data_IF_505528615958
#
_entry.id   IF_505528615958
#
_cell.length_a   1.000
_cell.length_b   1.000
_cell.length_c   1.000
_cell.angle_alpha   90.00
_cell.angle_beta   90.00
_cell.angle_gamma   90.00
#
_symmetry.space_group_name_H-M   'P 1'
#
loop_
_entity.id
_entity.type
_entity.pdbx_description
1 polymer ?
#
# COMPACT_ATOMS: atom_id res chain seq x y z
N UNK A 1 25.49 22.95 13.93
CA UNK A 1 23.90 22.34 14.43
C UNK A 1 23.48 22.56 13.04
N UNK A 2 23.79 21.07 12.13
CA UNK A 2 22.98 20.74 11.01
C UNK A 2 21.54 20.95 11.14
N UNK A 3 21.12 21.23 10.86
CA UNK A 3 20.10 21.35 9.70
C UNK A 3 19.11 20.72 9.41
N UNK A 4 18.09 20.85 10.21
CA UNK A 4 16.51 20.39 10.15
C UNK A 4 15.90 21.12 8.57
N UNK A 5 16.18 20.36 7.50
CA UNK A 5 15.47 20.68 6.68
C UNK A 5 14.47 19.28 5.99
N UNK A 6 13.43 19.27 6.68
CA UNK A 6 12.04 18.18 6.26
C UNK A 6 11.29 19.18 5.37
N UNK A 7 11.60 18.55 3.83
CA UNK A 7 11.59 19.09 2.32
C UNK A 7 10.13 19.69 2.14
N UNK A 8 9.12 19.63 2.98
CA UNK A 8 7.44 20.18 3.06
C UNK A 8 7.66 21.27 3.56
N UNK A 9 6.49 22.07 2.13
CA UNK A 9 6.54 23.30 2.56
C UNK A 9 5.53 23.55 3.36
N UNK A 10 5.46 24.92 4.30
CA UNK A 10 4.28 24.87 5.03
C UNK A 10 2.96 25.71 4.61
N UNK A 11 2.08 24.42 4.91
CA UNK A 11 1.18 24.58 4.29
C UNK A 11 -0.22 25.32 5.29
N UNK A 12 -1.09 26.29 4.62
CA UNK A 12 -1.98 27.11 5.04
C UNK A 12 -3.32 26.26 5.77
N UNK A 13 -3.37 26.79 6.71
CA UNK A 13 -4.68 25.68 7.56
C UNK A 13 -6.08 25.44 7.19
N UNK A 14 -6.72 24.54 6.60
CA UNK A 14 -8.08 24.46 5.89
C UNK A 14 -8.62 22.90 6.74
N UNK A 15 -9.86 23.03 7.22
CA UNK A 15 -10.76 22.31 7.70
C UNK A 15 -10.60 20.97 8.09
N UNK A 16 -10.78 21.30 9.55
CA UNK A 16 -10.44 19.28 10.16
C UNK A 16 -10.60 18.29 9.47
N UNK A 17 -11.42 17.63 8.65
CA UNK A 17 -11.26 16.68 7.52
C UNK A 17 -10.94 16.30 7.01
N UNK A 18 -10.52 17.23 5.79
CA UNK A 18 -8.92 16.99 5.00
C UNK A 18 -8.01 17.10 5.34
N UNK A 19 -7.43 17.38 6.73
CA UNK A 19 -6.07 17.45 7.32
C UNK A 19 -5.83 15.77 7.80
N UNK A 20 -7.09 15.29 8.47
CA UNK A 20 -7.06 14.16 8.89
C UNK A 20 -7.20 12.90 7.47
N UNK A 21 -7.43 13.26 6.33
CA UNK A 21 -7.57 12.60 5.17
C UNK A 21 -6.23 12.74 4.77
N UNK A 22 -5.64 13.74 4.49
CA UNK A 22 -4.03 13.82 4.48
C UNK A 22 -3.36 13.26 4.98
N UNK A 23 -3.25 13.43 6.28
CA UNK A 23 -2.52 12.62 7.48
C UNK A 23 -2.65 10.93 7.64
N UNK A 24 -3.79 10.59 6.94
CA UNK A 24 -3.79 9.05 6.90
C UNK A 24 -3.21 8.44 5.68
N UNK A 25 -3.25 9.23 4.18
CA UNK A 25 -2.90 8.76 3.21
C UNK A 25 -1.01 9.05 3.14
N UNK A 26 -0.68 10.42 4.00
CA UNK A 26 0.37 10.07 4.34
C UNK A 26 1.03 9.10 5.59
N UNK A 27 0.74 8.64 6.31
CA UNK A 27 0.76 7.34 7.21
C UNK A 27 0.57 6.04 5.93
N UNK A 28 -0.32 5.65 4.95
CA UNK A 28 -0.22 4.66 4.54
C UNK A 28 0.70 4.78 3.54
N UNK A 29 0.88 5.59 2.88
CA UNK A 29 1.84 6.04 2.15
C UNK A 29 3.17 5.37 2.63
N UNK A 30 3.76 5.90 4.07
CA UNK A 30 5.11 6.00 4.47
C UNK A 30 4.93 4.69 5.16
N UNK A 31 4.15 3.56 5.26
CA UNK A 31 4.03 2.03 5.40
C UNK A 31 4.24 1.81 4.62
N UNK A 32 3.61 1.80 3.18
CA UNK A 32 3.46 0.72 2.11
C UNK A 32 4.96 1.25 1.08
N UNK A 33 5.59 2.50 0.97
CA UNK A 33 6.76 2.92 0.24
C UNK A 33 7.86 2.38 0.14
N UNK A 34 8.22 1.69 1.56
CA UNK A 34 9.65 0.87 1.97
C UNK A 34 9.43 -0.45 1.96
N UNK A 35 8.27 -0.91 1.22
CA UNK A 35 8.00 -2.58 0.83
C UNK A 35 8.66 -2.99 -0.12
N UNK A 36 9.74 -3.50 -0.08
CA UNK A 36 10.19 -3.97 -1.22
C UNK A 36 9.88 -4.59 -2.53
N UNK A 37 9.73 -5.20 -3.26
CA UNK A 37 9.57 -5.93 -4.57
C UNK A 37 10.16 -7.16 -4.23
N UNK A 38 9.43 -8.47 -3.99
CA UNK A 38 9.81 -9.73 -3.75
C UNK A 38 11.05 -10.27 -4.83
N UNK A 39 10.90 -9.89 -6.48
CA UNK A 39 12.12 -9.71 -7.62
C UNK A 39 13.39 -8.56 -7.30
N UNK A 40 13.19 -7.38 -6.77
CA UNK A 40 13.73 -6.43 -6.98
C UNK A 40 14.70 -6.16 -5.48
N UNK A 41 15.80 -5.48 -5.29
CA UNK A 41 16.17 -5.42 -4.43
C UNK A 41 15.74 -3.97 -3.60
N UNK A 42 14.59 -3.07 -4.78
CA UNK A 42 14.25 -1.81 -5.06
C UNK A 42 12.84 -1.80 -4.12
N UNK A 43 12.51 -0.88 -3.59
CA UNK A 43 11.05 -0.32 -2.72
C UNK A 43 9.81 -0.29 -3.97
N UNK A 44 8.80 0.13 -3.64
CA UNK A 44 8.23 0.03 -4.57
C UNK A 44 7.90 1.55 -5.30
N UNK A 45 8.12 2.62 -4.11
CA UNK A 45 8.26 3.90 -4.34
C UNK A 45 9.51 4.48 -5.31
N UNK A 46 10.48 3.12 -5.25
CA UNK A 46 11.69 3.51 -6.02
C UNK A 46 11.48 2.64 -7.70
N UNK A 47 10.56 1.81 -7.76
CA UNK A 47 10.21 1.38 -8.74
C UNK A 47 8.55 2.28 -9.63
N UNK A 48 8.18 3.16 -8.87
CA UNK A 48 7.16 3.64 -9.29
C UNK A 48 5.67 3.51 -9.65
N UNK A 49 5.80 2.18 -8.82
CA UNK A 49 4.85 1.18 -8.24
C UNK A 49 3.45 1.41 -7.39
N UNK A 50 4.03 2.47 -6.72
CA UNK A 50 3.14 3.26 -5.63
C UNK A 50 3.42 4.73 -5.63
N UNK A 51 2.20 5.68 -5.48
CA UNK A 51 2.80 6.97 -5.22
C UNK A 51 1.82 7.86 -4.27
N UNK A 52 1.83 8.84 -3.82
CA UNK A 52 0.96 9.75 -2.38
C UNK A 52 -0.20 9.23 -3.58
N UNK A 53 -0.01 9.96 -4.56
CA UNK A 53 -1.92 10.30 -5.42
C UNK A 53 -2.49 8.98 -6.05
N UNK A 54 -1.75 7.80 -5.81
CA UNK A 54 -2.45 6.85 -6.09
C UNK A 54 -3.03 6.52 -4.95
N UNK A 55 -2.58 7.19 -3.68
CA UNK A 55 -3.69 6.51 -2.26
C UNK A 55 -4.88 7.61 -1.80
N UNK A 56 -6.14 7.35 -1.74
CA UNK A 56 -7.22 7.72 -1.45
C UNK A 56 -8.03 7.41 -0.05
N UNK A 57 -7.91 8.26 0.93
CA UNK A 57 -8.80 7.30 2.30
C UNK A 57 -9.97 8.43 2.34
N UNK A 58 -11.15 7.81 2.65
CA UNK A 58 -12.11 8.44 2.63
C UNK A 58 -12.90 8.47 4.19
N UNK A 59 -12.96 8.83 4.79
CA UNK A 59 -13.11 8.67 6.76
C UNK A 59 -14.20 9.06 6.92
N UNK A 60 -15.04 7.86 6.99
CA UNK A 60 -16.52 7.66 7.40
C UNK A 60 -16.55 7.51 8.93
N UNK A 61 -17.76 7.42 9.65
CA UNK A 61 -18.80 8.02 10.61
C UNK A 61 -18.12 6.55 11.61
N UNK A 62 -17.63 5.57 10.91
CA UNK A 62 -17.89 4.34 11.82
C UNK A 62 -16.37 2.85 11.28
N UNK A 63 -15.75 3.55 10.32
CA UNK A 63 -14.56 3.03 9.12
C UNK A 63 -14.13 4.02 8.41
N UNK A 64 -12.92 3.72 8.28
CA UNK A 64 -11.98 4.50 7.34
C UNK A 64 -12.26 3.30 5.75
N UNK A 65 -12.26 3.97 4.73
CA UNK A 65 -11.97 2.84 3.17
C UNK A 65 -10.67 3.80 2.59
N UNK A 66 -9.92 2.48 2.43
CA UNK A 66 -8.68 3.69 1.65
C UNK A 66 -8.21 2.88 0.87
N UNK A 67 -8.15 2.96 -0.28
CA UNK A 67 -7.98 2.81 -1.37
C UNK A 67 -6.47 3.11 -2.20
N UNK A 68 -6.16 1.66 -2.76
CA UNK A 68 -4.79 2.07 -3.21
C UNK A 68 -4.47 1.77 -4.39
N UNK A 69 -3.89 2.76 -5.02
CA UNK A 69 -3.49 2.47 -6.82
C UNK A 69 -2.41 1.50 -7.48
N UNK A 70 -1.92 0.74 -7.60
CA UNK A 70 -0.58 -0.37 -7.66
C UNK A 70 -0.19 -0.26 -9.49
N UNK A 71 0.54 0.23 -9.39
CA UNK A 71 0.98 0.73 -11.28
C UNK A 71 1.98 -0.63 -11.48
N UNK A 72 1.78 -1.25 -12.02
CA UNK A 72 3.18 -2.79 -12.35
C UNK A 72 3.50 -2.03 -12.90
N UNK A 73 4.95 -2.23 -12.69
CA UNK A 73 6.38 -1.54 -13.69
C UNK A 73 6.72 -2.80 -14.25
N UNK A 74 6.49 -4.00 -14.29
CA UNK A 74 6.73 -5.43 -15.12
C UNK A 74 5.48 -5.82 -14.90
N UNK A 75 5.15 -6.66 -16.52
CA UNK A 75 4.13 -7.73 -17.08
C UNK A 75 3.98 -8.94 -16.53
N UNK A 76 4.25 -9.23 -15.26
CA UNK A 76 4.09 -10.25 -14.37
C UNK A 76 2.77 -10.21 -13.68
N UNK A 77 2.03 -11.05 -14.13
CA UNK A 77 0.92 -10.76 -13.18
C UNK A 77 0.87 -11.44 -11.86
N UNK A 78 1.77 -12.59 -11.50
CA UNK A 78 2.21 -13.46 -10.36
C UNK A 78 2.91 -11.84 -9.17
N UNK A 79 3.53 -11.24 -9.75
CA UNK A 79 4.03 -10.79 -9.15
C UNK A 79 3.26 -9.53 -8.37
N UNK A 80 2.34 -8.73 -9.29
CA UNK A 80 1.57 -7.55 -8.43
C UNK A 80 0.44 -8.33 -7.49
N UNK A 81 -0.18 -9.41 -7.74
CA UNK A 81 -0.57 -10.36 -6.55
C UNK A 81 -0.16 -10.00 -5.23
N UNK A 82 1.21 -10.72 -5.38
CA UNK A 82 1.44 -10.73 -4.05
C UNK A 82 1.99 -9.45 -3.76
N UNK A 83 2.42 -8.23 -4.30
CA UNK A 83 2.44 -7.03 -3.91
C UNK A 83 1.66 -6.36 -3.08
N UNK A 84 0.59 -6.65 -3.88
CA UNK A 84 -0.82 -6.38 -3.31
C UNK A 84 -1.45 -6.99 -1.90
N UNK A 85 -0.52 -8.57 -1.70
CA UNK A 85 -1.03 -8.97 -0.43
C UNK A 85 -0.24 -7.98 0.86
N UNK A 86 1.39 -7.68 -0.12
CA UNK A 86 2.09 -7.29 1.07
C UNK A 86 1.72 -6.24 1.74
N UNK A 87 1.06 -5.19 0.92
CA UNK A 87 0.91 -4.09 0.91
C UNK A 87 -0.50 -4.01 2.14
N UNK A 88 -1.05 -5.17 1.68
CA UNK A 88 -2.84 -5.08 2.59
C UNK A 88 -2.03 -5.90 4.02
N UNK A 89 -0.98 -6.84 3.74
CA UNK A 89 -0.75 -7.01 5.20
C UNK A 89 0.13 -6.42 5.84
N UNK A 90 0.83 -5.50 5.42
CA UNK A 90 1.45 -4.61 5.90
C UNK A 90 0.55 -3.47 6.60
N UNK A 91 -0.36 -2.92 6.23
CA UNK A 91 -1.45 -2.01 6.21
C UNK A 91 -2.43 -2.56 7.59
N UNK A 92 -3.09 -3.95 7.58
CA UNK A 92 -3.84 -4.65 8.22
C UNK A 92 -2.91 -4.65 9.59
N UNK A 93 -1.47 -5.00 9.84
CA UNK A 93 -0.76 -4.70 10.97
C UNK A 93 -0.37 -3.54 11.60
N UNK A 94 -0.40 -3.02 10.98
CA UNK A 94 0.34 -1.70 11.11
C UNK A 94 -0.71 -0.70 11.70
N UNK A 95 -1.88 -0.62 11.11
CA UNK A 95 -3.12 0.29 11.28
C UNK A 95 -4.04 -0.02 12.14
N UNK A 96 -3.93 0.66 13.67
CA UNK A 96 -4.79 0.72 14.80
C UNK A 96 -6.07 1.03 14.84
N UNK A 97 -6.76 0.96 13.63
CA UNK A 97 -8.25 1.83 13.12
C UNK A 97 -9.07 0.39 12.28
N UNK A 98 -10.50 0.51 12.45
CA UNK A 98 -11.04 -0.02 11.34
C UNK A 98 -11.08 0.46 10.39
N UNK A 99 -10.48 -0.18 9.29
CA UNK A 99 -10.69 0.50 7.54
C UNK A 99 -10.79 -1.03 6.56
N UNK A 100 -11.62 0.18 5.91
CA UNK A 100 -12.03 -1.16 4.30
C UNK A 100 -11.06 -0.65 3.46
N UNK A 101 -9.57 -1.89 3.11
CA UNK A 101 -8.68 -1.77 2.31
C UNK A 101 -9.33 -2.42 0.49
N UNK A 102 -9.61 -1.20 -0.10
CA UNK A 102 -9.65 -1.32 -1.55
C UNK A 102 -8.49 -1.35 -2.39
N UNK A 103 -7.74 -2.22 -3.16
CA UNK A 103 -6.61 -2.28 -4.04
C UNK A 103 -6.78 -2.52 -5.83
N UNK A 104 -6.67 -1.23 -6.46
CA UNK A 104 -6.74 -1.38 -7.79
C UNK A 104 -5.69 -1.70 -8.41
N UNK A 105 -5.48 -2.49 -9.54
CA UNK A 105 -4.52 -2.45 -10.07
C UNK A 105 -4.64 -1.18 -11.30
N UNK A 106 -3.98 -0.54 -11.64
CA UNK A 106 -3.68 0.30 -13.06
C UNK A 106 -4.52 0.19 -14.20
N UNK A 107 -5.72 0.21 -15.10
CA UNK A 107 -5.61 -0.38 -16.24
C UNK A 107 -5.08 -0.04 -17.24
N UNK A 108 -4.37 -1.14 -18.01
CA UNK A 108 -3.70 -0.49 -19.52
C UNK A 108 -2.71 -1.36 -19.45
N UNK A 109 -1.81 -1.92 -18.49
CA UNK A 109 -0.64 -2.91 -18.70
C UNK A 109 -1.54 -4.05 -18.58
N UNK A 110 -2.18 -4.86 -18.10
CA UNK A 110 -2.72 -6.04 -18.51
C UNK A 110 -3.97 -6.45 -18.29
N UNK A 111 -4.49 -7.59 -19.36
CA UNK A 111 -5.96 -8.20 -19.65
C UNK A 111 -6.47 -9.06 -18.65
N UNK A 112 -5.30 -9.42 -16.90
CA UNK A 112 -5.65 -9.58 -15.80
C UNK A 112 -5.52 -8.67 -14.52
N UNK A 113 -5.18 -7.18 -15.02
CA UNK A 113 -5.66 -6.53 -14.05
C UNK A 113 -6.98 -6.38 -12.67
N UNK A 114 -7.99 -6.68 -13.65
CA UNK A 114 -9.46 -6.92 -12.56
C UNK A 114 -9.20 -8.20 -12.35
N UNK A 115 -9.28 -9.36 -12.65
CA UNK A 115 -8.93 -10.55 -11.86
C UNK A 115 -8.47 -10.22 -10.49
N UNK A 116 -6.85 -9.75 -10.91
CA UNK A 116 -6.05 -9.70 -9.64
C UNK A 116 -6.62 -8.57 -8.38
N UNK A 117 -7.22 -7.50 -8.98
CA UNK A 117 -7.45 -6.69 -8.31
C UNK A 117 -9.26 -7.49 -7.03
N UNK A 118 -9.35 -8.31 -7.80
CA UNK A 118 -10.54 -9.28 -7.12
C UNK A 118 -9.94 -10.34 -6.19
N UNK A 119 -8.97 -10.73 -6.61
CA UNK A 119 -8.46 -11.53 -5.78
C UNK A 119 -7.75 -10.96 -4.50
N UNK A 120 -7.07 -9.57 -4.77
CA UNK A 120 -6.55 -9.08 -3.56
C UNK A 120 -7.66 -8.66 -2.37
N UNK A 121 -8.97 -8.27 -3.18
CA UNK A 121 -9.60 -7.55 -2.37
C UNK A 121 -10.40 -8.80 -1.98
N UNK A 122 -10.26 -10.14 -2.05
CA UNK A 122 -10.62 -11.09 -1.64
C UNK A 122 -10.33 -11.81 -0.18
N UNK A 123 -11.23 -11.33 0.77
CA UNK A 123 -10.83 -11.29 2.24
C UNK A 123 -10.36 -12.72 2.81
N UNK A 124 -10.76 -13.67 2.58
CA UNK A 124 -10.79 -15.06 2.29
C UNK A 124 -9.35 -15.56 1.84
N UNK A 125 -9.65 -15.36 0.58
CA UNK A 125 -8.22 -15.87 -0.26
C UNK A 125 -7.34 -14.89 0.05
N UNK A 126 -7.14 -13.74 0.42
CA UNK A 126 -6.10 -13.29 1.17
C UNK A 126 -5.55 -13.82 2.55
N UNK A 127 -6.65 -14.02 3.39
CA UNK A 127 -6.26 -15.23 4.27
C UNK A 127 -5.49 -15.87 4.15
N UNK A 128 -6.01 -16.97 3.11
CA UNK A 128 -5.63 -18.54 3.00
C UNK A 128 -4.60 -18.30 2.20
N UNK A 129 -4.27 -17.29 1.36
CA UNK A 129 -2.75 -17.24 1.18
C UNK A 129 -1.61 -16.69 1.50
N UNK A 130 -2.44 -16.31 3.09
CA UNK A 130 -1.14 -15.91 4.26
C UNK A 130 -0.89 -17.06 5.00
N UNK A 131 -2.14 -18.03 5.17
CA UNK A 131 -1.75 -19.00 5.83
C UNK A 131 -0.88 -20.26 5.18
N UNK A 132 -0.67 -20.24 4.02
CA UNK A 132 1.01 -20.61 3.31
C UNK A 132 2.00 -20.26 3.73
N UNK A 133 2.93 -20.78 4.42
CA UNK A 133 4.45 -20.38 5.07
C UNK A 133 5.11 -19.89 3.72
N UNK A 134 5.15 -20.70 2.60
CA UNK A 134 5.90 -19.98 1.60
C UNK A 134 5.43 -18.56 1.36
N UNK A 135 3.81 -18.44 1.01
CA UNK A 135 3.59 -16.66 0.80
C UNK A 135 4.33 -15.65 1.81
N UNK A 136 3.74 -16.14 3.15
CA UNK A 136 3.95 -15.79 4.29
C UNK A 136 5.70 -15.39 4.49
N UNK A 137 6.34 -16.35 4.04
CA UNK A 137 7.88 -15.90 4.29
C UNK A 137 8.08 -14.86 3.22
N UNK A 138 7.26 -14.95 1.80
CA UNK A 138 7.42 -13.59 0.80
C UNK A 138 7.41 -12.60 1.15
N UNK A 139 5.65 -12.45 1.52
CA UNK A 139 5.26 -11.33 1.98
C UNK A 139 6.13 -10.54 3.69
N UNK A 140 6.26 -11.66 4.67
CA UNK A 140 7.09 -11.57 5.77
C UNK A 140 8.47 -11.09 4.87
N UNK A 141 9.28 -11.37 4.06
CA UNK A 141 10.74 -10.82 3.61
C UNK A 141 10.23 -9.18 2.83
N UNK A 142 9.04 -9.27 2.23
CA UNK A 142 9.06 -7.73 1.76
C UNK A 142 9.03 -6.63 3.16
N UNK A 143 8.11 -7.41 3.74
CA UNK A 143 7.56 -6.44 4.80
C UNK A 143 7.98 -6.16 6.38
N UNK A 144 9.34 -6.96 6.10
CA UNK A 144 10.43 -7.38 7.60
C UNK A 144 11.67 -5.95 7.09
N UNK A 145 11.80 -5.49 6.50
CA UNK A 145 12.59 -4.31 6.81
C UNK A 145 12.11 -3.52 7.53
N UNK A 146 12.14 -3.45 9.14
CA UNK A 146 11.62 -2.83 10.26
C UNK A 146 13.52 -2.36 10.03
N UNK A 147 13.46 -0.63 9.73
CA UNK A 147 14.67 -0.09 9.50
C UNK A 147 15.30 -0.21 11.27
N UNK A 148 16.21 -0.67 11.36
CA UNK A 148 17.27 -0.55 12.55
C UNK A 148 16.70 0.55 13.67
#
# INVERSE_FOLDING_TARGET
KRSDTSPYPPYPKMQNGEEEVRRRVEEIYDLIKDIRDPEKPQTLEELGVVTEDDIRVDVQEHYSRVSVTLVPTVPHCHLAAIIGLCVRARLERDLPYTFKLDIFIKEGSHTTAAELSKQINDKERGAAAMENKNIRKMVDGCVSYEGC
#
